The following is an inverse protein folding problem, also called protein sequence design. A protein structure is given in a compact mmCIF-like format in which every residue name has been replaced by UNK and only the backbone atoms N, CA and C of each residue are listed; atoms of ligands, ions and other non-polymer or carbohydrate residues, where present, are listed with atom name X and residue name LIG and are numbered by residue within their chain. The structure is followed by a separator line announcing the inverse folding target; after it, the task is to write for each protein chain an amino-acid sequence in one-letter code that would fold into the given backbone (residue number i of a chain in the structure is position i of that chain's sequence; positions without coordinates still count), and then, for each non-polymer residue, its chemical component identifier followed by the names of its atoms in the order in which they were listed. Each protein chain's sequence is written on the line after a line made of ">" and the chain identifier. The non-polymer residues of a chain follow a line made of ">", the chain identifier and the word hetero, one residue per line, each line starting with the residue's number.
data_IF_559350821992
#
_entry.id   IF_559350821992
#
_cell.length_a   1.000
_cell.length_b   1.000
_cell.length_c   1.000
_cell.angle_alpha   90.00
_cell.angle_beta   90.00
_cell.angle_gamma   90.00
#
_symmetry.space_group_name_H-M   'P 1'
#
loop_
_entity.id
_entity.type
_entity.pdbx_description
1 polymer ?
#
# COMPACT_ATOMS: atom_id res chain seq x y z
N UNK A 1 -1.86 10.22 44.82
CA UNK A 1 -0.35 9.49 45.78
C UNK A 1 -0.13 8.76 46.74
N UNK A 2 0.29 7.44 45.91
CA UNK A 2 0.83 6.06 46.41
C UNK A 2 1.99 6.26 47.25
N UNK A 3 2.25 5.66 48.59
CA UNK A 3 3.22 5.38 49.39
C UNK A 3 4.40 5.08 48.41
N UNK A 4 5.34 5.40 48.28
CA UNK A 4 6.40 5.35 47.90
C UNK A 4 7.15 4.19 49.17
N UNK A 5 6.94 2.91 48.71
CA UNK A 5 7.76 1.67 49.49
C UNK A 5 9.11 1.51 49.26
N UNK A 6 10.04 1.64 50.51
CA UNK A 6 11.46 2.10 50.84
C UNK A 6 11.75 0.88 50.11
N UNK A 7 12.80 1.14 49.59
CA UNK A 7 13.91 0.17 48.85
C UNK A 7 14.33 -0.76 49.55
N UNK A 8 14.96 -0.06 50.75
CA UNK A 8 15.16 -1.52 51.92
C UNK A 8 13.99 -2.44 52.04
N UNK A 9 12.80 -2.33 52.37
CA UNK A 9 12.10 -3.02 52.33
C UNK A 9 11.80 -4.15 51.49
N UNK A 10 12.14 -3.91 50.08
CA UNK A 10 11.94 -4.74 49.00
C UNK A 10 13.47 -6.03 48.66
N UNK A 11 14.34 -5.29 49.21
CA UNK A 11 15.34 -6.08 49.65
C UNK A 11 15.26 -7.12 50.60
N UNK A 12 15.10 -6.36 52.26
CA UNK A 12 14.85 -7.46 52.88
C UNK A 12 14.08 -9.13 52.71
N UNK A 13 12.68 -8.58 51.98
CA UNK A 13 12.00 -10.14 51.33
C UNK A 13 12.53 -10.92 50.58
N UNK A 14 13.14 -10.08 49.82
CA UNK A 14 14.51 -11.09 48.74
C UNK A 14 15.35 -11.77 49.06
N UNK A 15 15.73 -11.16 50.69
CA UNK A 15 16.61 -12.30 51.46
C UNK A 15 16.18 -13.11 52.07
N UNK A 16 14.82 -12.99 52.31
CA UNK A 16 14.42 -14.03 53.62
C UNK A 16 13.05 -15.40 52.94
N UNK A 17 13.23 -14.99 51.23
CA UNK A 17 12.73 -16.08 50.50
C UNK A 17 13.44 -16.30 49.64
N UNK A 18 14.98 -17.20 50.02
CA UNK A 18 15.55 -17.79 48.73
C UNK A 18 14.75 -19.29 48.24
N UNK A 19 13.37 -19.24 47.97
CA UNK A 19 12.29 -20.01 47.52
C UNK A 19 11.31 -19.59 46.82
N UNK A 20 10.61 -18.46 47.02
CA UNK A 20 9.54 -18.02 45.82
C UNK A 20 10.28 -17.40 44.65
N UNK A 21 10.45 -18.32 43.64
CA UNK A 21 10.71 -18.45 42.14
C UNK A 21 9.12 -17.55 41.97
N UNK A 22 9.10 -16.25 41.48
CA UNK A 22 7.63 -15.95 41.30
C UNK A 22 7.78 -17.54 39.74
N UNK A 23 6.64 -18.16 39.62
CA UNK A 23 6.23 -18.76 38.91
C UNK A 23 5.86 -18.23 37.83
N UNK A 24 6.99 -17.71 36.73
CA UNK A 24 6.33 -16.66 35.67
C UNK A 24 5.06 -17.78 35.08
N UNK A 25 4.10 -16.91 34.80
CA UNK A 25 2.94 -17.83 34.26
C UNK A 25 3.63 -18.64 32.92
N UNK A 26 3.10 -19.96 33.05
CA UNK A 26 3.69 -21.29 31.78
C UNK A 26 3.70 -20.14 30.70
N UNK A 27 4.68 -20.26 29.60
CA UNK A 27 4.24 -19.96 28.35
C UNK A 27 3.11 -20.55 27.54
N UNK A 28 1.87 -19.79 27.58
CA UNK A 28 0.73 -19.68 27.17
C UNK A 28 1.22 -19.72 25.11
N UNK A 29 2.10 -19.50 24.61
CA UNK A 29 1.97 -19.25 23.47
C UNK A 29 2.83 -20.31 23.32
N UNK A 30 2.93 -20.89 21.89
CA UNK A 30 3.12 -22.29 21.40
C UNK A 30 4.48 -21.98 20.50
N UNK A 31 5.13 -22.93 20.87
CA UNK A 31 6.76 -22.90 20.02
C UNK A 31 7.08 -22.26 19.21
N UNK A 32 6.62 -22.27 18.07
CA UNK A 32 6.86 -21.80 17.13
C UNK A 32 6.58 -20.52 17.01
N UNK A 33 6.19 -19.42 18.07
CA UNK A 33 5.55 -18.13 18.11
C UNK A 33 7.10 -17.57 19.06
N UNK A 34 7.89 -18.18 19.80
CA UNK A 34 8.22 -18.00 20.96
C UNK A 34 9.93 -17.05 20.35
N UNK A 35 9.78 -16.70 19.26
CA UNK A 35 11.10 -15.91 17.90
C UNK A 35 10.27 -14.95 17.15
N UNK A 36 9.08 -14.93 17.41
CA UNK A 36 8.24 -13.81 16.70
C UNK A 36 8.19 -12.76 16.81
N UNK A 37 8.63 -12.29 18.41
CA UNK A 37 8.91 -10.84 18.47
C UNK A 37 9.76 -11.05 20.16
N UNK A 38 10.67 -9.86 20.48
CA UNK A 38 11.25 -9.67 21.32
C UNK A 38 10.70 -10.08 23.03
N UNK A 39 9.46 -9.64 23.18
CA UNK A 39 8.61 -9.37 23.75
C UNK A 39 8.57 -11.05 24.38
N UNK A 40 7.88 -11.68 23.24
CA UNK A 40 7.20 -13.24 23.37
C UNK A 40 8.33 -14.26 23.75
N UNK A 41 9.80 -13.48 22.99
CA UNK A 41 11.41 -14.70 23.27
C UNK A 41 10.99 -13.91 24.66
N UNK A 42 10.73 -12.89 25.35
CA UNK A 42 11.26 -12.89 27.00
C UNK A 42 10.07 -13.76 27.93
N UNK A 43 8.93 -13.27 27.67
CA UNK A 43 7.90 -14.24 28.31
C UNK A 43 8.31 -15.41 28.15
N UNK A 44 8.47 -16.40 27.24
CA UNK A 44 9.16 -17.91 27.00
C UNK A 44 10.17 -17.76 27.55
N UNK A 45 11.12 -17.26 27.86
CA UNK A 45 12.60 -17.16 28.12
C UNK A 45 13.56 -18.19 27.03
N UNK A 46 13.02 -17.92 25.90
CA UNK A 46 13.51 -17.87 24.86
C UNK A 46 15.18 -16.95 24.22
N UNK A 47 14.73 -16.15 25.11
CA UNK A 47 15.93 -14.98 24.47
C UNK A 47 17.08 -15.46 24.23
N UNK A 48 17.91 -16.24 24.45
CA UNK A 48 19.04 -16.60 23.94
C UNK A 48 19.04 -17.75 22.84
N UNK A 49 17.72 -18.37 22.78
CA UNK A 49 17.96 -18.92 21.50
C UNK A 49 17.23 -18.41 20.42
N UNK A 50 16.49 -17.38 20.65
CA UNK A 50 15.93 -16.47 19.51
C UNK A 50 17.09 -15.12 18.97
N UNK A 51 17.72 -15.04 19.72
CA UNK A 51 19.39 -14.24 19.54
C UNK A 51 20.32 -14.60 19.02
N UNK A 52 20.22 -15.96 19.03
CA UNK A 52 21.19 -17.17 17.73
C UNK A 52 20.55 -16.85 16.81
N UNK A 53 19.27 -17.30 16.60
CA UNK A 53 18.61 -17.20 15.82
C UNK A 53 18.18 -15.99 14.38
N UNK A 54 19.24 -15.71 13.73
CA UNK A 54 19.32 -14.41 13.10
C UNK A 54 18.43 -14.95 12.05
N UNK A 55 16.54 -14.65 12.68
CA UNK A 55 15.98 -14.69 11.57
C UNK A 55 16.28 -13.84 9.98
N UNK A 56 16.31 -14.01 8.95
CA UNK A 56 16.76 -13.43 7.87
C UNK A 56 14.98 -12.92 7.82
N UNK A 57 15.52 -11.15 7.79
CA UNK A 57 14.45 -10.32 7.83
C UNK A 57 13.51 -10.97 6.57
N UNK A 58 12.53 -11.41 6.97
CA UNK A 58 11.58 -11.96 5.62
C UNK A 58 11.43 -11.26 4.59
N UNK A 59 11.77 -11.88 3.51
CA UNK A 59 10.95 -11.10 2.21
C UNK A 59 9.65 -9.81 2.56
N UNK A 60 9.72 -8.90 1.91
CA UNK A 60 8.37 -8.03 1.90
C UNK A 60 7.19 -8.98 0.99
N UNK A 61 6.25 -9.24 1.49
CA UNK A 61 4.58 -9.63 0.55
C UNK A 61 4.50 -8.47 -0.62
N UNK A 62 5.37 -9.53 -1.62
CA UNK A 62 4.21 -8.56 -2.63
C UNK A 62 3.05 -8.51 -3.10
N UNK A 63 2.43 -7.77 -3.84
CA UNK A 63 0.87 -7.13 -3.84
C UNK A 63 1.13 -6.82 -5.05
N UNK A 64 0.20 -6.70 -6.24
CA UNK A 64 -0.14 -5.77 -7.60
C UNK A 64 -1.45 -6.03 -7.55
N UNK A 65 -1.91 -4.98 -7.93
CA UNK A 65 -3.11 -4.25 -7.54
C UNK A 65 -3.92 -4.25 -9.09
N UNK A 66 -4.34 -4.37 -9.63
CA UNK A 66 -4.95 -3.99 -11.10
C UNK A 66 -6.04 -3.77 -11.23
N UNK A 67 -6.51 -2.39 -11.91
CA UNK A 67 -7.66 -1.98 -11.09
C UNK A 67 -8.28 -0.96 -12.28
N UNK A 68 -9.67 -0.49 -11.75
CA UNK A 68 -10.35 0.69 -12.61
C UNK A 68 -10.93 1.86 -11.60
N UNK A 69 -10.54 3.39 -12.00
CA UNK A 69 -10.90 4.39 -11.20
C UNK A 69 -12.18 4.37 -11.16
N UNK A 70 -12.98 4.11 -11.74
CA UNK A 70 -14.75 4.11 -11.45
C UNK A 70 -15.64 3.07 -11.21
N UNK A 71 -14.44 1.43 -11.40
CA UNK A 71 -14.72 0.27 -10.83
C UNK A 71 -15.35 0.44 -9.28
N UNK A 72 -16.77 0.34 -8.60
CA UNK A 72 -16.93 0.08 -7.02
C UNK A 72 -16.03 -0.69 -6.71
N UNK A 73 -15.67 -2.00 -6.95
CA UNK A 73 -15.54 -2.92 -6.30
C UNK A 73 -13.97 -2.61 -6.03
N UNK A 74 -13.57 -1.77 -6.78
CA UNK A 74 -12.19 -1.98 -7.33
C UNK A 74 -11.69 -0.42 -5.78
N UNK A 75 -12.84 0.17 -5.88
CA UNK A 75 -12.87 1.61 -5.16
C UNK A 75 -12.94 1.41 -3.42
N UNK A 76 -13.73 0.32 -3.66
CA UNK A 76 -14.04 -0.47 -2.07
C UNK A 76 -12.59 -0.70 -1.51
N UNK A 77 -11.74 -2.00 -2.39
CA UNK A 77 -10.91 -2.45 -1.64
C UNK A 77 -9.65 -1.59 -1.51
N UNK A 78 -9.37 -0.56 -2.38
CA UNK A 78 -8.42 0.37 -2.39
C UNK A 78 -8.44 0.97 -0.78
N UNK A 79 -9.41 2.03 -1.07
CA UNK A 79 -10.01 2.63 0.63
C UNK A 79 -9.87 2.18 1.46
N UNK A 80 -10.70 1.19 1.70
CA UNK A 80 -11.68 0.15 2.41
C UNK A 80 -10.01 -0.58 3.24
N UNK A 81 -9.47 -1.27 2.63
CA UNK A 81 -8.71 -2.45 2.66
C UNK A 81 -7.56 -2.32 2.68
N UNK A 82 -7.11 -1.91 1.17
CA UNK A 82 -5.22 -2.02 0.77
C UNK A 82 -4.75 -0.60 1.72
N UNK A 83 -5.37 0.37 1.28
CA UNK A 83 -4.93 1.28 2.46
C UNK A 83 -4.76 1.55 4.27
N UNK A 84 -6.02 1.07 4.20
CA UNK A 84 -5.85 0.77 5.75
C UNK A 84 -4.62 -0.05 6.08
N UNK A 85 -4.54 -1.36 5.18
CA UNK A 85 -2.94 -2.39 5.57
C UNK A 85 -1.88 -1.48 5.26
N UNK A 86 -1.92 -0.55 4.78
CA UNK A 86 -0.35 -0.10 4.30
C UNK A 86 -0.41 0.33 5.70
N UNK A 87 -1.61 1.20 6.12
CA UNK A 87 -1.18 2.03 6.95
C UNK A 87 -0.66 1.27 8.90
N UNK A 88 -1.27 0.07 8.51
CA UNK A 88 -1.48 -0.40 9.59
C UNK A 88 0.13 -1.25 9.82
N UNK A 89 0.40 -2.24 9.03
CA UNK A 89 1.75 -2.87 8.78
C UNK A 89 2.93 -1.71 8.72
N UNK A 90 4.05 -2.58 9.20
CA UNK A 90 5.46 -2.29 9.54
C UNK A 90 5.37 -2.33 7.68
N UNK A 91 7.01 -0.68 7.71
CA UNK A 91 6.55 -0.65 6.05
C UNK A 91 7.07 -1.35 4.90
N UNK A 92 8.07 -2.50 5.73
CA UNK A 92 9.05 -3.79 5.40
C UNK A 92 7.99 -4.68 5.46
N UNK A 93 6.58 -4.82 5.21
CA UNK A 93 6.13 -5.97 5.21
C UNK A 93 5.40 -5.92 3.76
N UNK A 94 4.78 -5.17 3.00
CA UNK A 94 4.07 -4.90 2.19
C UNK A 94 5.21 -4.44 0.82
N UNK A 95 5.28 -5.08 -0.36
CA UNK A 95 5.50 -3.60 -1.32
C UNK A 95 4.41 -4.03 -2.67
N UNK A 96 3.53 -2.84 -2.96
CA UNK A 96 2.94 -2.67 -3.41
C UNK A 96 3.28 -1.75 -4.62
N UNK A 97 2.30 -2.51 -5.59
CA UNK A 97 2.61 -1.87 -7.19
C UNK A 97 0.71 -1.96 -7.06
N UNK A 98 0.68 -0.37 -7.90
CA UNK A 98 -0.47 -0.13 -8.70
C UNK A 98 -0.65 -0.30 -10.19
N UNK A 99 -1.64 -0.77 -10.65
CA UNK A 99 -1.90 -0.70 -12.07
C UNK A 99 -3.11 -0.28 -12.25
N UNK A 100 -3.71 1.06 -12.66
CA UNK A 100 -4.94 1.62 -13.03
C UNK A 100 -5.02 1.64 -14.28
N UNK A 101 -5.84 0.32 -15.17
CA UNK A 101 -5.81 0.25 -16.22
C UNK A 101 -7.14 -1.07 -16.47
N UNK A 102 -6.58 -2.12 -15.31
CA UNK A 102 -8.09 -3.07 -15.66
C UNK A 102 -8.87 -3.83 -16.42
N UNK A 103 -10.07 -3.32 -16.67
CA UNK A 103 -10.27 -4.38 -18.21
C UNK A 103 -10.51 -3.35 -19.22
N UNK A 104 -10.19 -2.59 -19.41
CA UNK A 104 -9.93 -1.19 -20.66
C UNK A 104 -9.31 -2.54 -21.58
N UNK A 105 -9.88 -1.88 -22.82
CA UNK A 105 -9.34 -2.42 -24.23
C UNK A 105 -8.70 -1.68 -24.80
N UNK A 106 -7.58 -2.46 -25.93
CA UNK A 106 -6.88 -0.88 -26.77
C UNK A 106 -7.45 -1.84 -28.40
N UNK A 107 -8.08 -0.40 -28.41
CA UNK A 107 -8.58 -0.19 -29.64
C UNK A 107 -7.60 0.32 -30.68
N UNK A 108 -7.37 -0.07 -32.10
CA UNK A 108 -6.95 0.83 -33.05
C UNK A 108 -7.09 2.37 -33.49
N UNK A 109 -7.06 3.42 -33.54
CA UNK A 109 -7.96 4.41 -33.48
C UNK A 109 -8.09 5.15 -35.36
N UNK A 110 -9.26 5.72 -35.82
CA UNK A 110 -9.37 5.97 -37.21
C UNK A 110 -8.36 7.36 -36.91
N UNK A 111 -7.95 7.13 -38.43
CA UNK A 111 -7.36 8.66 -38.85
C UNK A 111 -8.22 9.46 -39.26
N UNK A 112 -8.04 10.77 -38.60
CA UNK A 112 -8.93 11.51 -39.48
C UNK A 112 -8.20 13.47 -39.54
N UNK A 113 -7.67 13.52 -40.40
CA UNK A 113 -7.01 14.77 -40.97
C UNK A 113 -7.97 15.32 -41.26
N UNK A 114 -8.82 16.56 -40.64
CA UNK A 114 -9.41 17.32 -42.08
C UNK A 114 -8.66 18.52 -42.45
N UNK A 115 -7.94 18.47 -43.89
CA UNK A 115 -7.23 19.21 -44.41
C UNK A 115 -6.35 18.82 -45.41
N UNK A 116 -5.87 19.56 -46.29
CA UNK A 116 -4.87 19.23 -47.24
C UNK A 116 -3.51 19.89 -46.87
N UNK A 117 -3.29 20.28 -45.94
CA UNK A 117 -2.18 21.09 -45.65
C UNK A 117 -1.79 20.40 -44.13
N UNK A 118 0.39 20.02 -44.32
CA UNK A 118 0.43 19.27 -42.98
C UNK A 118 1.21 20.04 -41.94
N UNK A 119 0.71 21.23 -42.07
CA UNK A 119 1.76 22.40 -40.60
C UNK A 119 0.24 22.92 -39.93
N UNK A 120 -0.89 22.19 -39.72
CA UNK A 120 -2.10 23.46 -38.87
C UNK A 120 -3.03 22.08 -38.17
N UNK A 121 -2.26 21.69 -37.37
CA UNK A 121 -3.02 20.64 -36.63
C UNK A 121 -2.63 21.02 -34.76
N UNK A 122 -3.48 22.04 -34.42
CA UNK A 122 -3.47 22.26 -33.04
C UNK A 122 -3.22 21.59 -31.94
N UNK A 123 -3.00 21.17 -31.00
CA UNK A 123 -3.42 20.47 -30.05
C UNK A 123 -4.10 21.63 -29.23
N UNK A 124 -5.32 20.27 -28.22
CA UNK A 124 -6.33 21.33 -27.68
C UNK A 124 -6.41 19.78 -26.48
N UNK A 125 -5.77 19.47 -25.74
CA UNK A 125 -5.99 18.26 -24.33
C UNK A 125 -5.88 17.35 -24.58
N UNK A 126 -5.38 16.33 -25.58
CA UNK A 126 -5.15 15.25 -25.73
C UNK A 126 -3.93 14.44 -25.51
N UNK A 127 -3.26 14.88 -24.27
CA UNK A 127 -2.03 14.88 -23.94
C UNK A 127 -2.57 13.61 -22.43
N UNK A 128 -2.95 12.54 -22.65
CA UNK A 128 -2.61 11.59 -21.24
C UNK A 128 -2.16 10.26 -22.26
N UNK A 129 -1.60 9.52 -22.06
CA UNK A 129 -0.95 8.18 -22.24
C UNK A 129 -1.58 7.07 -23.47
N UNK A 130 -0.79 6.63 -24.27
CA UNK A 130 -1.18 5.93 -25.44
C UNK A 130 -0.30 4.01 -25.00
N UNK A 131 -0.54 2.86 -25.34
CA UNK A 131 0.54 1.60 -25.08
C UNK A 131 0.03 1.14 -26.57
N UNK A 132 1.68 1.04 -26.86
CA UNK A 132 2.17 0.70 -28.72
C UNK A 132 1.87 0.05 -29.77
N UNK A 133 1.36 0.40 -31.25
CA UNK A 133 1.22 -0.16 -32.34
C UNK A 133 1.69 0.45 -33.81
N UNK A 134 3.32 -0.31 -34.18
CA UNK A 134 3.14 0.27 -35.57
C UNK A 134 2.80 0.16 -36.64
N UNK A 135 1.75 1.03 -36.52
CA UNK A 135 1.36 1.45 -37.81
C UNK A 135 0.75 3.07 -38.12
N UNK A 136 0.69 3.52 -37.14
CA UNK A 136 0.13 5.56 -37.19
C UNK A 136 0.71 6.18 -35.36
N UNK A 137 1.31 5.33 -34.85
CA UNK A 137 1.87 6.22 -33.80
C UNK A 137 0.95 6.74 -32.41
N UNK A 138 -0.78 6.37 -32.31
CA UNK A 138 -1.30 6.54 -31.94
C UNK A 138 -2.42 5.79 -31.46
N UNK A 139 -2.59 5.70 -29.51
CA UNK A 139 -3.68 4.65 -28.92
C UNK A 139 -4.82 5.17 -28.48
N UNK A 140 -5.72 4.10 -28.61
CA UNK A 140 -7.64 4.59 -28.35
C UNK A 140 -7.88 3.49 -27.23
N UNK A 141 -8.21 3.98 -25.81
CA UNK A 141 -8.61 3.23 -24.97
C UNK A 141 -10.19 2.71 -25.20
N UNK A 142 -10.71 1.79 -24.69
CA UNK A 142 -11.83 1.68 -24.00
C UNK A 142 -12.26 1.32 -23.10
N UNK A 143 -13.16 2.02 -22.25
CA UNK A 143 -12.88 1.53 -20.59
C UNK A 143 -14.63 1.34 -20.40
N UNK A 144 -15.06 0.90 -19.57
CA UNK A 144 -15.97 0.33 -19.47
C UNK A 144 -17.02 1.48 -19.07
N UNK A 145 -16.33 2.16 -17.98
CA UNK A 145 -17.64 3.18 -17.10
C UNK A 145 -17.53 4.46 -18.07
N UNK A 146 -17.12 4.37 -19.35
CA UNK A 146 -16.60 5.33 -20.34
C UNK A 146 -15.29 6.20 -20.54
N UNK A 147 -15.68 7.48 -20.82
CA UNK A 147 -14.16 8.17 -20.80
C UNK A 147 -13.65 8.74 -19.55
N UNK A 148 -14.79 8.84 -18.44
CA UNK A 148 -14.04 9.31 -17.48
C UNK A 148 -13.01 8.49 -16.75
N UNK A 149 -13.37 7.17 -16.72
CA UNK A 149 -13.06 6.04 -16.31
C UNK A 149 -11.73 6.38 -16.86
N UNK A 150 -11.51 6.56 -18.25
CA UNK A 150 -10.35 6.08 -19.21
C UNK A 150 -9.39 7.27 -18.93
N UNK A 151 -9.77 8.60 -18.60
CA UNK A 151 -9.12 10.10 -17.81
C UNK A 151 -8.80 9.64 -16.55
N UNK A 152 -9.43 9.42 -15.95
CA UNK A 152 -9.26 8.61 -14.24
C UNK A 152 -7.65 7.93 -14.17
N UNK A 153 -8.00 6.83 -15.09
CA UNK A 153 -7.08 5.20 -14.94
C UNK A 153 -5.51 6.22 -15.72
N UNK A 154 -5.63 7.25 -16.38
CA UNK A 154 -4.29 8.05 -16.82
C UNK A 154 -3.63 9.19 -16.23
N UNK A 155 -5.01 10.02 -15.40
CA UNK A 155 -3.84 10.63 -14.87
C UNK A 155 -3.44 10.18 -13.11
N UNK A 156 -3.79 8.78 -12.78
CA UNK A 156 -3.40 8.32 -11.57
C UNK A 156 -1.57 7.13 -12.45
N UNK A 157 -1.81 7.38 -13.84
CA UNK A 157 -0.88 6.49 -14.54
C UNK A 157 0.43 7.63 -13.91
N UNK A 158 -0.18 8.67 -14.61
CA UNK A 158 0.99 10.44 -14.82
C UNK A 158 1.31 10.79 -13.52
N UNK A 159 0.49 10.40 -12.44
CA UNK A 159 0.67 11.11 -11.35
C UNK A 159 1.54 10.00 -10.15
N UNK A 160 1.71 8.68 -10.64
CA UNK A 160 2.55 7.52 -10.36
C UNK A 160 4.28 8.22 -11.18
N UNK A 161 3.68 8.23 -12.40
CA UNK A 161 5.10 8.28 -13.35
C UNK A 161 5.86 9.93 -12.66
N UNK A 162 5.11 10.92 -12.64
CA UNK A 162 6.03 12.15 -11.74
C UNK A 162 5.86 12.37 -10.41
N UNK A 163 5.42 11.73 -9.18
CA UNK A 163 5.65 11.64 -8.14
C UNK A 163 6.53 10.71 -7.69
N UNK A 164 7.09 9.63 -8.27
CA UNK A 164 7.83 8.58 -8.46
C UNK A 164 7.57 7.91 -6.96
N UNK A 165 7.62 8.36 -6.29
CA UNK A 165 7.53 7.74 -4.40
C UNK A 165 5.80 7.34 -4.70
N UNK A 166 6.06 5.75 -3.94
CA UNK A 166 4.58 5.33 -3.50
C UNK A 166 4.16 6.14 -2.55
N UNK A 167 4.91 6.65 -1.05
CA UNK A 167 4.25 7.28 -0.29
C UNK A 167 3.85 8.80 -0.79
N UNK A 168 4.31 9.03 -1.31
CA UNK A 168 3.81 10.73 -1.94
C UNK A 168 2.28 10.37 -3.08
N UNK A 169 2.15 8.96 -4.12
CA UNK A 169 1.27 9.39 -4.65
C UNK A 169 -0.08 8.29 -4.22
N UNK A 170 0.44 7.32 -3.37
CA UNK A 170 -0.46 6.79 -2.75
C UNK A 170 -1.96 7.17 -2.01
N UNK A 171 -1.40 7.99 -0.80
CA UNK A 171 -2.01 9.14 -0.83
C UNK A 171 -3.05 10.01 -1.36
N UNK A 172 -2.69 10.33 -2.66
CA UNK A 172 -3.17 11.20 -3.60
C UNK A 172 -4.54 10.48 -4.29
N UNK A 173 -3.78 8.92 -4.58
CA UNK A 173 -4.48 8.03 -5.16
C UNK A 173 -6.18 7.74 -4.45
N UNK A 174 -5.52 7.85 -2.85
CA UNK A 174 -6.48 7.29 -2.04
C UNK A 174 -7.65 8.54 -2.17
N UNK A 175 -7.36 9.52 -2.19
CA UNK A 175 -8.39 10.64 -2.13
C UNK A 175 -9.07 10.54 -3.31
N UNK A 176 -8.19 10.82 -4.50
CA UNK A 176 -9.13 10.67 -6.00
C UNK A 176 -10.08 9.52 -5.77
N UNK A 177 -9.94 8.55 -5.49
CA UNK A 177 -10.54 7.17 -5.21
C UNK A 177 -11.74 7.38 -4.25
N UNK A 178 -11.87 8.28 -3.44
CA UNK A 178 -12.78 7.84 -1.88
C UNK A 178 -13.55 9.56 -2.72
N UNK A 179 -13.39 10.25 -3.03
CA UNK A 179 -14.21 11.18 -3.65
C UNK A 179 -15.07 10.69 -4.70
N UNK A 180 -16.32 11.54 -4.50
CA UNK A 180 -17.53 11.51 -5.51
C UNK A 180 -17.63 11.27 -7.49
N UNK A 181 -16.11 12.06 -7.76
CA UNK A 181 -15.76 11.93 -8.89
C UNK A 181 -14.44 12.02 -9.30
N UNK A 182 -13.74 11.32 -9.62
CA UNK A 182 -12.05 11.08 -9.66
C UNK A 182 -11.50 12.06 -10.63
N UNK A 183 -12.23 12.73 -11.20
CA UNK A 183 -12.05 13.81 -12.27
C UNK A 183 -12.11 15.14 -12.21
N UNK A 184 -13.14 15.64 -11.03
CA UNK A 184 -13.64 16.65 -10.64
C UNK A 184 -13.15 17.07 -9.16
N UNK A 185 -12.69 15.89 -8.74
CA UNK A 185 -11.93 16.36 -7.38
C UNK A 185 -10.87 17.41 -6.93
N UNK A 186 -10.28 17.49 -8.17
CA UNK A 186 -8.99 18.15 -8.72
C UNK A 186 -9.55 20.09 -9.12
N UNK A 187 -10.78 19.96 -9.73
CA UNK A 187 -11.19 21.85 -9.59
C UNK A 187 -11.65 22.99 -8.43
N UNK A 188 -11.30 22.09 -7.43
CA UNK A 188 -11.56 23.27 -6.40
C UNK A 188 -10.42 24.76 -6.51
#
# INVERSE_FOLDING_TARGET
>A
MAPAVPLALLALVALLAPGLGVALPGCDYPAHLWCSSREIAVACQAESRCANLSRPAAAPVELSLYYESLCPACRGFLVQQLFTTWLLLPAEALSITLVPYGNAEVGAGPTRCRGRSPRRCQPRLDRLVPQERNVSGKWHFQCQHGPEECLGNMIETCLMHEAKNFSTYFPVIFCLESGSSVTKNLEA
#
